data_IF_756004897070
#
_entry.id   IF_756004897070
#
_cell.length_a   1.000
_cell.length_b   1.000
_cell.length_c   1.000
_cell.angle_alpha   90.00
_cell.angle_beta   90.00
_cell.angle_gamma   90.00
#
_symmetry.space_group_name_H-M   'P 1'
#
loop_
_entity.id
_entity.type
_entity.pdbx_description
1 polymer ?
#
# COMPACT_ATOMS: atom_id res chain seq x y z
N UNK A 1 -11.56 -12.81 -17.38
CA UNK A 1 -11.05 -12.34 -16.23
C UNK A 1 -9.87 -11.98 -16.66
N UNK A 2 -9.58 -10.27 -16.33
CA UNK A 2 -8.58 -9.66 -17.27
C UNK A 2 -7.16 -10.37 -15.65
N UNK A 3 -5.99 -10.03 -15.72
CA UNK A 3 -4.84 -10.36 -15.36
C UNK A 3 -4.70 -9.77 -13.93
N UNK A 4 -3.96 -10.31 -12.83
CA UNK A 4 -3.98 -9.43 -11.56
C UNK A 4 -2.99 -8.63 -11.83
N UNK A 5 -3.45 -7.58 -11.13
CA UNK A 5 -2.02 -6.52 -10.78
C UNK A 5 -1.92 -5.86 -9.97
N UNK A 6 -0.47 -5.56 -9.44
CA UNK A 6 -0.09 -5.48 -8.42
C UNK A 6 -0.27 -3.16 -8.76
N UNK A 7 -0.51 -2.99 -7.75
CA UNK A 7 -0.31 -1.65 -8.48
C UNK A 7 0.43 -0.15 -7.70
N UNK A 8 1.20 -1.04 -6.18
CA UNK A 8 1.66 -0.94 -5.28
C UNK A 8 2.17 -1.67 -4.22
N UNK A 9 3.56 -1.37 -3.59
CA UNK A 9 4.07 -2.34 -2.84
C UNK A 9 4.38 -0.80 -1.74
N UNK A 10 4.05 -1.07 -0.28
CA UNK A 10 4.15 -0.56 0.47
C UNK A 10 5.29 -0.75 1.44
N UNK A 11 6.59 -0.39 1.63
CA UNK A 11 7.06 -1.14 2.65
C UNK A 11 7.29 -0.03 4.25
N UNK A 12 7.07 -0.46 5.11
CA UNK A 12 6.81 0.32 6.57
C UNK A 12 7.83 -0.10 7.64
N UNK A 13 8.67 0.82 7.62
CA UNK A 13 9.36 0.65 8.75
C UNK A 13 9.81 1.87 9.98
N UNK A 14 9.37 1.55 11.43
CA UNK A 14 9.59 1.95 12.61
C UNK A 14 10.36 2.15 13.28
N UNK A 15 10.85 3.23 13.76
CA UNK A 15 12.00 3.72 14.77
C UNK A 15 11.78 4.34 15.96
N UNK A 16 12.59 4.36 17.06
CA UNK A 16 12.48 5.00 18.45
C UNK A 16 12.33 6.56 17.69
N UNK A 17 10.66 7.41 18.13
CA UNK A 17 11.05 8.69 17.83
C UNK A 17 12.23 9.65 18.01
N UNK A 18 12.75 10.54 16.87
CA UNK A 18 13.58 11.22 17.01
C UNK A 18 13.46 12.66 15.95
N UNK A 19 13.01 13.87 17.09
CA UNK A 19 12.88 15.16 16.39
C UNK A 19 13.59 15.38 16.15
N UNK A 20 14.85 14.98 15.90
CA UNK A 20 15.96 16.01 14.88
C UNK A 20 16.52 14.73 13.85
N UNK A 21 14.82 13.90 13.35
CA UNK A 21 15.23 13.25 11.96
C UNK A 21 15.74 13.61 10.74
N UNK A 22 15.30 15.25 10.28
CA UNK A 22 15.33 15.49 9.42
C UNK A 22 16.63 16.16 9.33
N UNK A 23 17.33 16.70 10.52
CA UNK A 23 18.41 17.25 10.63
C UNK A 23 19.45 16.14 10.28
N UNK A 24 19.42 14.87 10.84
CA UNK A 24 20.41 13.86 11.02
C UNK A 24 20.02 13.00 9.54
N UNK A 25 18.83 12.75 8.92
CA UNK A 25 18.79 12.46 7.90
C UNK A 25 19.00 13.21 6.32
N UNK A 26 19.15 14.72 6.72
CA UNK A 26 19.89 15.56 5.35
C UNK A 26 20.53 15.54 5.02
N UNK A 27 21.75 14.74 5.40
CA UNK A 27 23.45 14.42 3.92
C UNK A 27 22.15 13.51 3.63
N UNK A 28 22.13 12.18 4.00
CA UNK A 28 21.55 10.93 3.26
C UNK A 28 20.18 10.91 2.14
N UNK A 29 19.05 11.50 2.83
CA UNK A 29 18.35 12.60 1.48
C UNK A 29 18.44 13.08 0.22
N UNK A 30 19.73 14.15 0.47
CA UNK A 30 20.35 14.72 -0.51
C UNK A 30 21.18 13.72 -1.25
N UNK A 31 21.72 12.79 -0.73
CA UNK A 31 22.42 11.65 -1.50
C UNK A 31 21.76 10.59 -2.22
N UNK A 32 20.84 10.23 -1.48
CA UNK A 32 19.27 9.65 -2.21
C UNK A 32 18.62 10.37 -3.12
N UNK A 33 18.61 12.10 -2.82
CA UNK A 33 17.49 12.58 -4.08
C UNK A 33 18.29 12.47 -5.02
N UNK A 34 19.61 12.80 -4.84
CA UNK A 34 20.42 13.17 -6.25
C UNK A 34 20.64 11.48 -6.98
N UNK A 35 21.33 10.17 -5.92
CA UNK A 35 21.09 9.04 -6.86
C UNK A 35 19.83 8.48 -7.38
N UNK A 36 18.54 9.06 -7.43
CA UNK A 36 17.63 8.47 -7.76
C UNK A 36 16.83 9.30 -8.46
N UNK A 37 17.51 10.80 -9.22
CA UNK A 37 17.23 11.60 -9.80
C UNK A 37 15.89 12.47 -9.32
N UNK A 38 15.52 12.07 -7.95
CA UNK A 38 14.44 12.58 -7.01
C UNK A 38 13.93 13.35 -6.55
N UNK A 39 12.48 14.49 -6.81
CA UNK A 39 12.70 15.37 -5.81
C UNK A 39 12.60 15.50 -4.15
N UNK A 40 13.47 16.10 -3.27
CA UNK A 40 13.17 15.60 -1.99
C UNK A 40 11.98 17.06 -1.77
N UNK A 41 11.24 17.21 -0.89
CA UNK A 41 10.19 18.08 -0.62
C UNK A 41 10.17 17.85 1.13
N UNK A 42 10.32 19.08 1.19
CA UNK A 42 9.95 19.45 2.95
C UNK A 42 8.63 20.11 3.32
N UNK A 43 8.24 18.96 4.11
CA UNK A 43 6.59 19.59 4.43
C UNK A 43 6.69 20.23 5.12
N UNK A 44 5.72 21.72 5.73
CA UNK A 44 5.53 22.29 6.56
C UNK A 44 4.49 21.36 8.04
N UNK A 45 4.86 20.74 8.02
CA UNK A 45 4.11 19.52 8.87
C UNK A 45 3.75 20.65 10.45
N UNK A 46 2.88 20.55 11.35
CA UNK A 46 3.08 21.11 12.62
C UNK A 46 3.70 20.70 13.26
N UNK A 47 4.19 21.04 14.01
CA UNK A 47 4.89 20.16 15.40
C UNK A 47 3.88 19.37 16.55
N UNK A 48 3.02 19.95 16.48
CA UNK A 48 1.54 19.10 16.69
C UNK A 48 0.71 17.48 16.42
N UNK A 49 1.27 17.76 14.88
CA UNK A 49 1.29 16.33 13.75
C UNK A 49 1.55 15.53 14.92
N UNK A 50 0.99 14.67 15.00
CA UNK A 50 1.50 12.66 14.89
C UNK A 50 2.56 12.46 14.81
N UNK A 51 3.49 11.74 15.18
CA UNK A 51 4.78 11.79 15.08
C UNK A 51 4.78 10.85 13.51
N UNK A 52 4.17 10.07 13.30
CA UNK A 52 3.98 9.64 11.99
C UNK A 52 3.76 10.10 10.44
N UNK A 53 3.25 11.45 11.20
CA UNK A 53 2.34 12.52 9.92
C UNK A 53 4.02 12.96 9.10
N UNK A 54 3.84 12.91 7.82
CA UNK A 54 5.66 13.15 6.99
C UNK A 54 6.12 14.50 7.36
N UNK A 55 7.04 14.41 7.34
CA UNK A 55 8.15 15.82 7.54
C UNK A 55 8.43 15.92 6.56
N UNK A 56 8.93 14.79 5.47
CA UNK A 56 9.89 15.29 4.20
C UNK A 56 9.29 14.36 3.36
N UNK A 57 9.26 14.24 1.98
CA UNK A 57 9.18 13.14 1.06
C UNK A 57 10.04 12.91 -0.07
N UNK A 58 10.45 11.87 -0.52
CA UNK A 58 11.20 12.34 -1.57
C UNK A 58 10.88 11.22 -2.74
N UNK A 59 10.10 12.00 -4.05
CA UNK A 59 9.78 11.74 -4.90
C UNK A 59 10.22 11.14 -6.04
N UNK A 60 10.39 10.31 -6.27
CA UNK A 60 11.17 9.53 -7.51
C UNK A 60 9.97 9.24 -8.62
N UNK A 61 10.53 8.42 -9.99
CA UNK A 61 9.52 7.89 -10.73
C UNK A 61 8.41 7.09 -10.63
N UNK A 62 8.97 6.09 -10.01
CA UNK A 62 8.02 4.74 -9.60
C UNK A 62 8.16 4.46 -8.02
N UNK A 63 9.02 5.43 -7.12
CA UNK A 63 8.32 5.41 -5.49
C UNK A 63 8.63 6.92 -4.69
N UNK A 64 7.87 6.67 -4.08
CA UNK A 64 7.77 7.70 -2.75
C UNK A 64 7.98 7.41 -1.70
N UNK A 65 9.34 8.04 -0.48
CA UNK A 65 9.51 7.56 0.40
C UNK A 65 9.39 8.79 1.26
N UNK A 66 8.66 8.47 2.22
CA UNK A 66 8.13 9.89 3.15
C UNK A 66 8.87 9.27 4.13
N UNK A 67 8.97 10.85 5.08
CA UNK A 67 9.83 10.80 6.12
C UNK A 67 9.47 11.24 7.50
N UNK A 68 9.20 10.30 8.32
CA UNK A 68 8.27 10.92 9.95
C UNK A 68 8.95 10.95 11.19
N UNK A 69 8.73 11.63 12.03
CA UNK A 69 9.29 11.51 13.42
C UNK A 69 10.02 10.12 13.78
N UNK A 70 9.32 8.92 13.48
CA UNK A 70 9.19 8.09 14.33
C UNK A 70 9.19 6.85 12.60
N UNK A 71 9.27 7.16 11.94
CA UNK A 71 8.58 6.08 10.49
C UNK A 71 9.36 6.50 9.19
N UNK A 72 10.19 5.67 8.36
CA UNK A 72 9.88 5.31 6.85
C UNK A 72 9.01 5.20 6.46
N UNK A 73 8.16 5.45 5.32
CA UNK A 73 7.29 4.99 4.40
C UNK A 73 8.12 5.04 3.08
N UNK A 74 8.08 3.61 2.38
CA UNK A 74 8.41 3.65 0.89
C UNK A 74 7.72 3.22 0.30
N UNK A 75 6.59 3.66 -0.56
CA UNK A 75 6.04 3.20 -1.90
C UNK A 75 6.38 3.54 -3.22
N UNK A 76 6.27 1.55 -3.59
CA UNK A 76 6.86 1.48 -5.24
C UNK A 76 5.37 1.32 -5.72
N UNK A 77 6.11 1.67 -7.08
CA UNK A 77 4.28 1.18 -8.08
C UNK A 77 5.64 1.26 -9.32
N UNK A 78 5.01 -0.23 -9.20
CA UNK A 78 6.22 -1.22 -10.42
C UNK A 78 5.33 -0.70 -11.53
N UNK A 79 6.87 -0.86 -12.42
CA UNK A 79 5.95 -0.28 -14.21
C UNK A 79 5.08 -1.03 -14.42
N UNK A 80 4.45 -0.87 -15.64
CA UNK A 80 3.40 -1.97 -15.88
C UNK A 80 3.70 -3.16 -16.42
N UNK A 81 5.30 -3.15 -17.33
CA UNK A 81 5.56 -4.55 -17.91
C UNK A 81 5.13 -5.74 -16.75
N UNK A 82 5.67 -4.91 -15.44
CA UNK A 82 5.71 -5.74 -13.95
C UNK A 82 4.58 -6.37 -12.90
N UNK A 83 3.87 -5.16 -13.57
CA UNK A 83 2.93 -5.01 -12.29
C UNK A 83 1.83 -6.81 -12.41
N UNK A 84 1.93 -7.48 -13.04
CA UNK A 84 1.40 -8.58 -13.49
C UNK A 84 2.21 -10.02 -12.69
N UNK A 85 3.27 -9.78 -12.40
CA UNK A 85 3.93 -11.01 -11.99
C UNK A 85 4.35 -10.42 -10.89
N UNK A 86 4.03 -11.28 -9.80
CA UNK A 86 4.21 -10.86 -8.10
C UNK A 86 5.74 -11.19 -7.63
N UNK A 87 6.75 -12.09 -8.01
CA UNK A 87 7.97 -12.15 -8.10
C UNK A 87 9.06 -10.84 -8.12
N UNK A 88 8.66 -10.52 -9.85
CA UNK A 88 9.01 -9.87 -10.35
C UNK A 88 8.86 -8.34 -9.72
N UNK A 89 7.68 -8.32 -9.48
CA UNK A 89 7.37 -6.93 -8.20
C UNK A 89 7.74 -6.60 -7.10
N UNK A 90 7.85 -8.15 -6.31
CA UNK A 90 8.97 -7.97 -5.64
C UNK A 90 10.52 -7.87 -5.69
N UNK A 91 11.02 -8.66 -6.01
CA UNK A 91 12.28 -8.40 -6.40
C UNK A 91 12.67 -6.40 -7.14
N UNK A 92 11.56 -6.19 -8.15
CA UNK A 92 11.61 -4.39 -8.21
C UNK A 92 11.50 -3.28 -7.06
N UNK A 93 10.94 -3.96 -6.27
CA UNK A 93 10.52 -3.48 -4.55
C UNK A 93 11.81 -3.59 -3.59
N UNK A 94 12.12 -4.59 -3.70
CA UNK A 94 13.53 -4.75 -3.56
C UNK A 94 14.60 -3.72 -3.96
N UNK A 95 15.16 -4.19 -4.54
CA UNK A 95 16.17 -3.32 -5.69
C UNK A 95 15.85 -1.56 -5.44
N UNK A 96 14.83 -0.75 -5.35
CA UNK A 96 14.44 0.50 -5.15
C UNK A 96 14.31 0.56 -3.68
N UNK A 97 13.59 -0.13 -2.63
CA UNK A 97 13.63 -0.05 -0.98
C UNK A 97 15.02 -0.30 -0.39
N UNK A 98 15.56 -1.64 -0.45
CA UNK A 98 16.96 -1.73 -0.22
C UNK A 98 17.99 -0.99 0.30
N UNK A 99 17.96 -0.28 -0.75
CA UNK A 99 19.30 0.29 -0.79
C UNK A 99 18.92 1.50 -0.07
N UNK A 100 17.91 2.04 -0.20
CA UNK A 100 17.32 3.48 0.50
C UNK A 100 17.32 3.00 2.04
N UNK A 101 16.40 1.98 2.79
CA UNK A 101 16.90 1.87 3.89
C UNK A 101 18.12 1.33 4.56
N UNK A 102 18.56 0.85 4.31
CA UNK A 102 19.83 0.69 4.20
C UNK A 102 20.57 1.92 4.68
N UNK A 103 20.32 3.03 4.20
CA UNK A 103 20.98 4.57 4.47
C UNK A 103 20.92 5.10 5.35
N UNK A 104 18.90 5.02 5.05
CA UNK A 104 18.57 5.93 6.30
C UNK A 104 18.58 5.03 7.53
N UNK A 105 18.81 3.63 7.76
CA UNK A 105 18.79 3.64 9.00
C UNK A 105 19.86 3.64 9.76
N UNK A 106 20.82 4.04 9.10
CA UNK A 106 21.93 4.26 9.94
C UNK A 106 22.05 5.77 10.50
N UNK A 107 21.05 6.57 9.93
CA UNK A 107 21.24 7.85 11.20
C UNK A 107 19.90 7.68 12.24
N UNK A 108 19.70 6.50 12.56
CA UNK A 108 18.58 6.34 13.58
C UNK A 108 19.07 5.63 14.67
N UNK A 109 18.71 5.20 16.26
CA UNK A 109 19.16 4.40 17.31
C UNK A 109 18.75 3.16 16.84
N UNK A 110 17.43 2.86 16.68
CA UNK A 110 17.36 1.56 16.60
C UNK A 110 15.95 1.16 15.71
N UNK A 111 15.88 0.35 15.29
CA UNK A 111 15.51 -0.01 14.05
C UNK A 111 13.72 -1.12 14.97
N UNK A 112 12.76 -0.35 14.98
CA UNK A 112 12.26 -1.35 15.77
C UNK A 112 10.59 -2.30 15.10
N UNK A 113 10.78 -2.38 13.92
CA UNK A 113 9.46 -3.07 13.48
C UNK A 113 10.00 -2.89 11.94
N UNK A 114 9.70 -3.60 11.02
CA UNK A 114 9.64 -3.80 9.77
C UNK A 114 7.95 -4.13 9.06
N UNK A 115 7.32 -3.60 8.09
CA UNK A 115 6.07 -4.33 7.61
C UNK A 115 6.29 -4.08 6.19
N UNK A 116 5.49 -4.86 5.33
CA UNK A 116 5.41 -5.18 4.28
C UNK A 116 3.80 -5.08 3.09
N UNK A 117 3.11 -4.22 2.76
CA UNK A 117 1.94 -4.32 2.27
C UNK A 117 1.63 -4.30 1.06
N UNK A 118 1.49 -5.13 0.02
CA UNK A 118 1.11 -5.25 -0.96
C UNK A 118 -0.07 -5.41 -1.28
N UNK A 119 -0.82 -4.59 -2.49
CA UNK A 119 -1.98 -4.11 -3.19
C UNK A 119 -2.06 -4.87 -4.11
N UNK A 120 -3.50 -5.82 -4.58
CA UNK A 120 -3.36 -7.12 -5.58
C UNK A 120 -4.82 -6.78 -6.31
N UNK A 121 -4.85 -5.88 -6.96
CA UNK A 121 -6.33 -5.43 -7.81
C UNK A 121 -6.52 -6.73 -9.17
N UNK A 122 -7.84 -7.04 -8.70
CA UNK A 122 -8.30 -8.67 -10.04
C UNK A 122 -9.35 -7.65 -10.27
N UNK A 123 -8.98 -6.97 -11.80
CA UNK A 123 -9.72 -6.22 -12.61
C UNK A 123 -11.19 -6.98 -13.21
N UNK A 124 -12.66 -6.83 -13.20
CA UNK A 124 -13.48 -6.89 -14.11
C UNK A 124 -13.31 -7.04 -15.48
N UNK A 125 -13.99 -7.70 -16.27
CA UNK A 125 -13.79 -7.69 -17.93
C UNK A 125 -15.06 -6.29 -18.05
N UNK A 126 -16.41 -6.44 -17.09
CA UNK A 126 -17.48 -5.41 -17.15
C UNK A 126 -16.74 -4.24 -16.00
N UNK A 127 -16.82 -2.94 -16.76
CA UNK A 127 -17.36 -1.93 -15.34
C UNK A 127 -18.57 -1.85 -14.24
N UNK A 128 -18.54 -2.87 -13.84
CA UNK A 128 -19.64 -3.06 -13.19
C UNK A 128 -19.34 -1.94 -11.74
N UNK A 129 -20.44 -1.71 -10.97
CA UNK A 129 -19.98 -1.32 -9.49
C UNK A 129 -19.35 -1.92 -8.64
N UNK A 130 -18.15 -1.21 -7.87
CA UNK A 130 -17.58 -1.92 -7.49
C UNK A 130 -18.23 -2.99 -6.08
N UNK A 131 -19.57 -2.54 -5.60
CA UNK A 131 -20.18 -3.32 -4.77
C UNK A 131 -20.63 -4.20 -5.00
N UNK A 132 -21.11 -4.46 -6.68
CA UNK A 132 -21.66 -5.72 -7.36
C UNK A 132 -20.73 -7.00 -6.98
N UNK A 133 -19.63 -6.27 -7.31
CA UNK A 133 -18.20 -7.21 -6.75
C UNK A 133 -18.31 -7.76 -6.09
N UNK A 134 -18.21 -7.02 -5.21
CA UNK A 134 -18.35 -7.69 -3.70
C UNK A 134 -19.17 -9.16 -2.90
N UNK A 135 -20.31 -8.35 -3.72
CA UNK A 135 -21.80 -9.04 -2.99
C UNK A 135 -21.89 -10.50 -3.44
N UNK A 136 -20.93 -11.66 -3.93
CA UNK A 136 -21.10 -12.79 -4.12
C UNK A 136 -20.00 -13.18 -2.49
N UNK A 137 -19.06 -12.12 -2.44
CA UNK A 137 -18.34 -12.65 -0.95
C UNK A 137 -18.85 -11.56 -0.11
N UNK A 138 -19.60 -11.14 0.04
CA UNK A 138 -20.92 -10.75 1.36
C UNK A 138 -21.51 -11.95 1.22
N UNK A 139 -22.60 -12.14 0.44
CA UNK A 139 -23.37 -13.31 0.61
C UNK A 139 -22.77 -14.77 0.90
N UNK A 140 -21.90 -15.04 0.70
CA UNK A 140 -20.91 -16.28 0.89
C UNK A 140 -20.33 -16.34 2.40
N UNK A 141 -19.69 -15.23 2.94
CA UNK A 141 -18.93 -15.17 3.72
C UNK A 141 -19.80 -14.70 5.30
N UNK A 142 -20.68 -14.12 5.42
CA UNK A 142 -21.42 -13.02 5.97
C UNK A 142 -22.78 -13.45 6.30
N UNK A 143 -23.14 -14.28 7.35
CA UNK A 143 -23.78 -14.78 7.79
C UNK A 143 -25.42 -13.42 8.12
N UNK A 144 -25.33 -12.46 7.43
CA UNK A 144 -26.23 -11.79 7.57
C UNK A 144 -27.23 -11.90 6.86
N UNK A 145 -28.66 -11.75 6.63
CA UNK A 145 -29.51 -12.13 5.79
C UNK A 145 -30.60 -10.38 5.41
N UNK A 146 -29.71 -10.15 4.69
CA UNK A 146 -29.75 -8.93 3.56
C UNK A 146 -31.78 -8.82 3.53
N UNK A 147 -32.17 -10.01 3.32
CA UNK A 147 -33.68 -10.06 2.42
C UNK A 147 -33.51 -9.32 1.10
N UNK A 148 -34.54 -8.31 1.41
CA UNK A 148 -34.58 -7.42 -0.09
C UNK A 148 -33.86 -6.04 -0.12
N UNK A 149 -33.16 -6.05 1.17
CA UNK A 149 -32.13 -4.57 0.79
C UNK A 149 -30.88 -4.65 0.06
N UNK A 150 -30.79 -3.81 -0.52
CA UNK A 150 -29.03 -3.45 -1.51
C UNK A 150 -28.32 -3.16 -0.72
N UNK A 151 -27.03 -3.71 -1.37
CA UNK A 151 -25.59 -3.75 -0.60
C UNK A 151 -25.20 -2.48 -0.92
N UNK A 152 -24.61 -1.71 0.27
CA UNK A 152 -24.73 -0.31 -0.24
C UNK A 152 -22.50 -0.25 -0.40
N UNK A 153 -22.28 -0.97 0.91
CA UNK A 153 -20.84 -1.06 0.50
C UNK A 153 -20.19 -2.61 1.39
N UNK A 154 -19.21 -2.70 0.51
CA UNK A 154 -18.47 -4.15 2.04
C UNK A 154 -16.92 -3.84 1.60
N UNK A 155 -16.74 -3.95 2.98
CA UNK A 155 -15.07 -4.21 3.53
C UNK A 155 -14.86 -4.78 4.02
N UNK A 156 -13.96 -6.40 4.02
CA UNK A 156 -13.72 -7.36 5.36
C UNK A 156 -12.47 -7.13 5.35
N UNK A 157 -11.91 -7.18 6.85
CA UNK A 157 -10.32 -7.47 7.31
C UNK A 157 -10.44 -7.94 8.09
N UNK A 158 -9.84 -8.47 8.50
CA UNK A 158 -9.38 -9.74 9.49
C UNK A 158 -7.58 -9.65 9.36
N UNK A 159 -7.25 -10.41 10.51
CA UNK A 159 -5.67 -10.64 10.79
C UNK A 159 -5.31 -11.93 11.69
N UNK A 160 -3.94 -12.27 11.75
CA UNK A 160 -3.72 -13.46 12.40
C UNK A 160 -2.40 -13.14 13.37
N UNK A 161 -1.69 -13.37 14.67
CA UNK A 161 -0.44 -13.06 15.02
C UNK A 161 -0.38 -14.60 15.24
N UNK A 162 0.92 -15.08 13.77
CA UNK A 162 1.36 -16.40 14.24
C UNK A 162 2.51 -16.75 14.00
N UNK A 163 3.39 -16.89 14.34
CA UNK A 163 4.82 -17.42 14.27
C UNK A 163 6.10 -16.17 14.64
N UNK A 164 5.42 -15.31 15.26
CA UNK A 164 6.28 -13.86 15.53
C UNK A 164 5.74 -12.93 14.65
N UNK A 165 4.69 -12.86 13.47
CA UNK A 165 4.18 -12.50 12.35
C UNK A 165 2.75 -11.37 12.70
N UNK A 166 2.62 -10.59 12.56
CA UNK A 166 1.17 -10.10 12.00
C UNK A 166 0.72 -10.38 10.96
N UNK A 167 -0.81 -10.97 10.53
CA UNK A 167 -0.60 -11.11 8.68
C UNK A 167 -1.93 -10.62 8.88
N UNK A 168 -2.28 -9.19 8.15
CA UNK A 168 -3.60 -8.37 8.26
C UNK A 168 -3.83 -8.55 6.93
N UNK A 169 -4.89 -8.76 6.36
CA UNK A 169 -5.53 -8.89 5.00
C UNK A 169 -7.09 -8.12 4.77
N UNK A 170 -7.27 -7.04 3.77
CA UNK A 170 -8.19 -6.35 3.58
C UNK A 170 -8.76 -7.21 2.47
N UNK A 171 -10.10 -6.91 2.06
CA UNK A 171 -11.02 -7.58 0.73
C UNK A 171 -12.11 -6.32 0.59
N UNK A 172 -11.58 -5.54 -0.78
CA UNK A 172 -12.83 -4.56 -0.54
C UNK A 172 -13.35 -4.62 -2.28
N UNK A 173 -14.55 -3.94 -2.64
CA UNK A 173 -14.49 -3.28 -4.08
C UNK A 173 -13.70 -2.37 -4.43
N UNK A 174 -13.11 -2.28 -5.69
CA UNK A 174 -12.47 -0.69 -6.32
C UNK A 174 -13.87 -0.47 -7.05
N UNK A 175 -13.50 0.80 -7.52
CA UNK A 175 -13.85 1.31 -8.23
C UNK A 175 -13.08 2.79 -9.23
N UNK A 176 -12.62 3.19 -10.44
CA UNK A 176 -11.94 3.88 -10.78
C UNK A 176 -12.81 4.70 -11.66
N UNK A 177 -12.60 5.98 -11.32
CA UNK A 177 -13.65 7.09 -12.39
C UNK A 177 -12.86 8.39 -12.57
N UNK A 178 -12.74 8.87 -13.91
CA UNK A 178 -12.01 9.71 -14.68
C UNK A 178 -12.43 11.06 -14.96
N UNK A 179 -11.92 12.15 -13.80
CA UNK A 179 -12.54 13.17 -13.14
C UNK A 179 -11.52 14.41 -13.96
N UNK A 180 -12.36 14.74 -15.04
CA UNK A 180 -11.67 15.42 -15.34
C UNK A 180 -12.04 17.23 -15.33
N UNK A 181 -10.89 17.90 -14.38
CA UNK A 181 -11.45 19.10 -14.13
C UNK A 181 -11.20 19.75 -15.22
N UNK A 182 -12.35 21.02 -15.34
CA UNK A 182 -12.49 21.69 -16.44
C UNK A 182 -11.66 22.80 -16.57
N UNK A 183 -10.71 23.22 -17.18
CA UNK A 183 -9.50 24.28 -17.73
C UNK A 183 -10.06 25.57 -17.51
N UNK A 184 -9.48 26.24 -16.85
CA UNK A 184 -9.93 28.12 -16.27
C UNK A 184 -10.76 28.24 -15.03
N UNK A 185 -10.76 27.07 -14.21
CA UNK A 185 -11.15 27.50 -12.74
C UNK A 185 -10.56 28.19 -12.03
N UNK A 186 -10.85 29.59 -11.68
CA UNK A 186 -10.23 30.47 -10.92
C UNK A 186 -9.64 29.65 -9.62
N UNK A 187 -8.67 30.64 -9.29
CA UNK A 187 -8.12 30.08 -7.86
C UNK A 187 -8.81 30.04 -6.63
N UNK A 188 -8.61 29.47 -6.43
CA UNK A 188 -9.60 28.93 -4.91
C UNK A 188 -10.87 28.82 -5.77
N UNK A 189 -11.75 28.58 -6.66
CA UNK A 189 -13.35 28.22 -7.12
C UNK A 189 -13.22 26.20 -6.25
N UNK A 190 -14.46 25.81 -6.00
CA UNK A 190 -14.79 24.93 -6.10
C UNK A 190 -15.33 24.03 -6.84
N UNK A 191 -14.91 22.68 -7.46
CA UNK A 191 -15.81 21.92 -8.22
C UNK A 191 -16.04 20.94 -7.68
N UNK A 192 -17.58 20.94 -7.76
CA UNK A 192 -18.75 19.81 -7.41
C UNK A 192 -18.79 19.11 -8.11
N UNK A 193 -18.10 17.61 -7.97
CA UNK A 193 -18.14 16.40 -8.85
C UNK A 193 -19.45 15.68 -7.81
N UNK A 194 -20.58 15.03 -9.36
CA UNK A 194 -21.37 13.66 -8.71
C UNK A 194 -20.70 12.90 -8.97
N UNK A 195 -20.67 11.64 -8.60
CA UNK A 195 -19.76 10.45 -8.85
C UNK A 195 -20.95 9.67 -9.74
N UNK A 196 -22.03 9.57 -9.91
CA UNK A 196 -23.06 9.36 -10.70
C UNK A 196 -23.10 9.61 -11.64
N UNK A 197 -22.57 10.64 -12.12
CA UNK A 197 -22.78 10.79 -13.68
C UNK A 197 -21.16 11.13 -14.31
N UNK A 198 -20.57 10.33 -14.16
CA UNK A 198 -19.09 10.16 -14.54
C UNK A 198 -18.93 8.25 -14.82
N UNK A 199 -18.93 7.57 -15.74
CA UNK A 199 -18.50 6.28 -16.24
C UNK A 199 -17.68 5.68 -15.21
N UNK A 200 -17.38 4.41 -15.01
CA UNK A 200 -16.55 4.06 -14.09
C UNK A 200 -15.79 3.59 -15.62
N UNK A 201 -14.30 3.82 -15.34
CA UNK A 201 -13.41 3.41 -15.90
C UNK A 201 -12.96 2.16 -16.05
N UNK A 202 -13.04 1.70 -14.77
CA UNK A 202 -12.55 0.47 -14.13
C UNK A 202 -13.31 0.16 -13.02
N UNK A 203 -13.02 -1.33 -12.52
CA UNK A 203 -13.67 -1.89 -11.23
C UNK A 203 -13.06 -3.16 -11.27
N UNK A 204 -13.01 -3.85 -9.78
CA UNK A 204 -12.61 -5.00 -9.42
C UNK A 204 -12.59 -5.27 -8.22
N UNK A 205 -12.17 -6.12 -7.67
CA UNK A 205 -11.77 -6.78 -6.06
C UNK A 205 -10.07 -6.02 -6.03
N UNK A 206 -9.95 -5.35 -4.89
CA UNK A 206 -8.84 -4.90 -4.25
C UNK A 206 -8.72 -6.27 -3.21
N UNK A 207 -7.15 -6.54 -3.26
CA UNK A 207 -6.85 -7.65 -2.05
C UNK A 207 -5.72 -6.84 -1.31
N UNK A 208 -5.73 -6.57 0.04
CA UNK A 208 -4.44 -5.69 0.46
C UNK A 208 -3.64 -6.79 1.37
N UNK A 209 -2.90 -7.13 1.29
CA UNK A 209 -1.47 -8.20 2.04
C UNK A 209 -0.95 -7.31 3.12
N UNK A 210 -0.85 -7.43 4.57
CA UNK A 210 -0.29 -6.32 5.23
C UNK A 210 0.82 -7.86 6.23
N UNK A 211 1.85 -7.89 6.21
CA UNK A 211 2.79 -8.89 6.53
C UNK A 211 3.50 -7.93 7.59
N UNK A 212 4.13 -8.25 8.66
CA UNK A 212 4.88 -7.37 9.51
C UNK A 212 5.09 -8.18 10.54
N UNK A 213 6.41 -7.70 11.47
CA UNK A 213 6.97 -8.47 12.27
C UNK A 213 7.13 -7.75 13.47
N UNK A 214 6.03 -7.33 13.96
CA UNK A 214 5.63 -6.18 15.27
C UNK A 214 5.07 -6.92 16.31
N UNK A 215 5.69 -6.96 17.50
CA UNK A 215 6.89 -6.34 18.03
C UNK A 215 8.12 -6.78 17.32
N UNK A 216 8.60 -6.55 16.93
CA UNK A 216 10.13 -6.86 16.83
C UNK A 216 11.35 -6.60 18.06
N UNK A 217 12.11 -7.47 18.37
CA UNK A 217 12.33 -7.13 19.72
C UNK A 217 13.78 -6.10 19.63
N UNK A 218 13.50 -5.23 18.48
CA UNK A 218 14.44 -3.95 18.08
C UNK A 218 16.47 -4.85 17.69
N UNK A 219 16.05 -6.52 17.58
CA UNK A 219 17.62 -6.81 17.38
C UNK A 219 17.61 -7.59 15.68
N UNK A 220 16.48 -6.83 15.19
CA UNK A 220 16.38 -7.69 13.84
C UNK A 220 17.44 -6.62 12.75
N UNK A 221 17.84 -7.49 11.45
CA UNK A 221 18.82 -6.96 10.70
C UNK A 221 17.40 -6.75 9.47
N UNK A 222 17.44 -5.23 9.55
CA UNK A 222 16.49 -5.00 8.16
C UNK A 222 16.73 -5.80 6.95
N UNK A 223 17.60 -5.38 6.42
CA UNK A 223 18.06 -6.92 4.84
C UNK A 223 17.29 -8.44 5.29
N UNK A 224 17.87 -8.70 6.63
CA UNK A 224 17.32 -9.88 6.39
C UNK A 224 15.90 -10.22 7.20
N UNK A 225 15.17 -9.41 7.20
CA UNK A 225 13.79 -8.72 7.72
C UNK A 225 13.31 -8.75 6.92
N UNK A 226 13.74 -7.86 6.42
CA UNK A 226 13.19 -7.42 5.15
C UNK A 226 13.13 -8.75 3.82
N UNK A 227 13.95 -8.97 3.13
CA UNK A 227 14.23 -10.51 2.36
C UNK A 227 12.61 -11.64 3.00
N UNK A 228 12.92 -11.98 4.42
CA UNK A 228 11.97 -12.76 4.62
C UNK A 228 10.66 -12.26 4.77
N UNK A 229 10.28 -11.03 4.82
CA UNK A 229 8.83 -10.60 4.83
C UNK A 229 8.64 -10.56 3.09
N UNK A 230 9.27 -10.57 1.95
CA UNK A 230 9.48 -10.49 0.72
C UNK A 230 8.62 -11.93 0.35
N UNK A 231 9.66 -12.78 1.52
CA UNK A 231 9.05 -14.36 0.72
C UNK A 231 8.26 -14.89 1.30
N UNK A 232 7.71 -14.66 2.60
CA UNK A 232 6.46 -14.59 3.25
C UNK A 232 5.26 -14.11 2.44
N UNK A 233 5.48 -12.80 1.85
CA UNK A 233 4.33 -12.36 0.88
C UNK A 233 3.73 -12.80 -0.41
N UNK A 234 5.01 -14.06 -0.59
CA UNK A 234 4.31 -14.74 -2.23
C UNK A 234 4.29 -16.07 -1.68
N UNK A 235 4.12 -16.37 -0.31
CA UNK A 235 3.16 -17.41 0.42
C UNK A 235 1.87 -17.39 0.89
N UNK A 236 1.53 -16.09 1.17
CA UNK A 236 0.65 -15.34 1.68
C UNK A 236 -0.42 -15.34 0.46
N UNK A 237 0.28 -14.86 -0.37
CA UNK A 237 -0.95 -14.58 -1.55
C UNK A 237 -1.64 -15.52 -2.26
N UNK A 238 -0.71 -17.40 -2.53
CA UNK A 238 -1.33 -18.26 -3.03
C UNK A 238 -1.87 -18.76 -1.70
N UNK A 239 -1.57 -18.92 -0.12
CA UNK A 239 -2.90 -19.07 0.62
C UNK A 239 -3.76 -18.41 0.73
N UNK A 240 -3.78 -17.23 0.90
CA UNK A 240 -5.35 -16.49 0.44
C UNK A 240 -6.55 -16.68 -0.74
N UNK A 241 -5.61 -16.62 -1.58
CA UNK A 241 -6.71 -16.83 -2.90
C UNK A 241 -7.22 -18.15 -2.30
N UNK A 242 -6.77 -19.65 -2.10
CA UNK A 242 -7.30 -21.27 -1.30
C UNK A 242 -8.10 -20.69 -0.60
N UNK A 243 -7.74 -19.62 0.62
CA UNK A 243 -8.61 -19.96 2.10
C UNK A 243 -9.81 -19.23 1.79
N UNK A 244 -10.02 -18.14 0.80
CA UNK A 244 -11.15 -17.39 0.44
C UNK A 244 -11.75 -18.15 -0.49
N UNK A 245 -11.31 -19.39 -1.58
CA UNK A 245 -11.69 -19.79 -2.24
C UNK A 245 -13.00 -18.55 -3.55
N UNK A 246 -11.28 -17.70 -3.48
CA UNK A 246 -11.48 -16.57 -4.44
C UNK A 246 -11.77 -16.52 -6.17
N UNK A 247 -11.26 -17.57 -6.45
CA UNK A 247 -11.25 -18.67 -8.03
C UNK A 247 -13.01 -18.47 -8.03
N UNK A 248 -13.81 -19.32 -7.27
CA UNK A 248 -14.45 -19.73 -7.62
C UNK A 248 -15.75 -18.38 -7.80
N UNK A 249 -15.35 -17.97 -6.36
CA UNK A 249 -15.98 -16.37 -6.53
C UNK A 249 -16.09 -15.47 -7.53
N UNK A 250 -14.86 -15.36 -8.13
CA UNK A 250 -14.63 -14.72 -9.72
C UNK A 250 -15.14 -15.38 -10.79
N UNK A 251 -15.53 -16.67 -10.86
CA UNK A 251 -15.65 -17.24 -11.86
C UNK A 251 -17.82 -17.72 -12.09
N UNK A 252 -17.90 -17.56 -11.22
CA UNK A 252 -19.80 -17.43 -10.93
C UNK A 252 -20.04 -16.29 -10.91
#
# INVERSE_FOLDING_TARGET
MEAMRIPQIQTVTTFKKDDEILLSCGRALKQISARLNAKLINLNTPDAAPPEAPRALIQGKDSIASISLNRFEITVRPPEHVQNDLPSCLDFTRLRVEPLMVELLKEVESYLWLGLIVKFQHKLAENNPAVTVVQPIFDKLINVKRGKRDLASFQMQFGFAEGGLFKNYIVAGYEVRNIKVPPGLPIGASFQVNPKNIPIAESGLEISIDVNNRPNSGKGQFAADFKSLLEIQSEEHKAFLTLLNIKEILHD
#
